data_IF_022981325038
#
_entry.id   IF_022981325038
#
_cell.length_a   1.000
_cell.length_b   1.000
_cell.length_c   1.000
_cell.angle_alpha   90.00
_cell.angle_beta   90.00
_cell.angle_gamma   90.00
#
_symmetry.space_group_name_H-M   'P 1'
#
loop_
_entity.id
_entity.type
_entity.pdbx_description
1 polymer ?
#
# COMPACT_ATOMS: atom_id res chain seq x y z
N UNK A 1 8.48 -1.12 -2.01
CA UNK A 1 9.45 -1.12 -0.82
C UNK A 1 7.91 -0.74 -0.24
N UNK A 2 7.34 -1.10 0.66
CA UNK A 2 6.68 -0.91 2.15
C UNK A 2 7.66 0.47 2.97
N UNK A 3 6.35 1.02 4.12
CA UNK A 3 6.87 1.88 4.83
C UNK A 3 7.80 0.62 5.91
N UNK A 4 8.81 1.09 6.56
CA UNK A 4 9.63 0.71 7.33
C UNK A 4 8.88 1.25 8.79
N UNK A 5 9.36 0.37 10.55
CA UNK A 5 8.34 1.08 11.57
C UNK A 5 9.26 2.30 11.76
N UNK A 6 10.45 2.77 11.14
CA UNK A 6 10.48 4.16 11.63
C UNK A 6 10.03 5.55 10.40
N UNK A 7 9.88 4.53 9.51
CA UNK A 7 9.01 5.53 8.67
C UNK A 7 7.45 5.97 8.93
N UNK A 8 6.84 5.00 10.00
CA UNK A 8 5.58 4.87 10.34
C UNK A 8 5.59 5.84 11.26
N UNK A 9 6.73 6.00 12.01
CA UNK A 9 6.40 6.43 13.48
C UNK A 9 6.70 7.91 13.27
N UNK A 10 7.55 8.60 12.55
CA UNK A 10 8.04 9.82 11.98
C UNK A 10 7.41 10.81 10.80
N UNK A 11 7.11 9.93 10.03
CA UNK A 11 6.63 10.26 8.51
C UNK A 11 5.22 10.21 8.35
N UNK A 12 4.81 8.74 8.81
CA UNK A 12 3.02 8.48 7.99
C UNK A 12 2.08 9.11 9.62
N UNK A 13 2.61 8.13 10.48
CA UNK A 13 1.46 8.50 11.98
C UNK A 13 1.19 9.62 12.26
N UNK A 14 2.25 10.78 12.62
CA UNK A 14 1.84 12.01 13.17
C UNK A 14 0.60 12.89 12.27
N UNK A 15 1.32 12.33 10.72
CA UNK A 15 -0.20 12.98 10.00
C UNK A 15 -1.34 12.47 9.80
N UNK A 16 -1.38 11.03 10.02
CA UNK A 16 -2.51 10.19 9.76
C UNK A 16 -3.51 10.68 10.27
N UNK A 17 -4.97 10.29 10.12
CA UNK A 17 -5.90 10.32 11.05
C UNK A 17 -6.36 9.50 12.44
N UNK A 18 -5.37 8.36 12.40
CA UNK A 18 -5.62 7.70 13.30
C UNK A 18 -4.65 8.45 14.89
N UNK A 19 -3.61 9.49 14.27
CA UNK A 19 -2.99 10.03 15.28
C UNK A 19 -3.85 11.38 16.28
N UNK A 20 -4.60 11.86 15.67
CA UNK A 20 -5.63 13.12 15.70
C UNK A 20 -7.20 12.35 15.92
N UNK A 21 -8.48 13.00 16.67
CA UNK A 21 -9.36 13.30 16.84
C UNK A 21 -10.38 12.72 15.82
N UNK A 22 -11.19 12.26 16.02
CA UNK A 22 -11.72 11.35 17.16
C UNK A 22 -11.21 10.19 17.47
N UNK A 23 -10.07 9.76 16.85
CA UNK A 23 -9.95 8.21 16.62
C UNK A 23 -8.58 8.28 18.15
N UNK A 24 -7.60 9.20 18.20
CA UNK A 24 -6.09 9.23 18.77
C UNK A 24 -5.83 7.46 19.09
N UNK A 25 -5.55 7.34 18.21
CA UNK A 25 -5.49 5.34 18.66
C UNK A 25 -3.71 5.17 18.71
N UNK A 26 -3.62 4.41 19.23
CA UNK A 26 -2.27 3.82 19.64
C UNK A 26 -1.23 4.05 18.64
N UNK A 27 -0.20 4.60 18.61
CA UNK A 27 0.83 4.37 17.26
C UNK A 27 1.56 2.45 16.72
N UNK A 28 1.31 1.83 18.04
CA UNK A 28 1.93 0.13 18.10
C UNK A 28 0.82 -0.56 17.28
N UNK A 29 -0.87 -0.39 17.70
CA UNK A 29 -1.59 -0.56 17.20
C UNK A 29 -2.25 -0.49 15.73
N UNK A 30 -1.90 0.59 15.35
CA UNK A 30 -2.39 1.12 14.22
C UNK A 30 -0.97 0.35 13.19
N UNK A 31 0.39 0.33 13.98
CA UNK A 31 1.31 -0.38 13.21
C UNK A 31 1.46 -1.91 13.24
N UNK A 32 0.54 -2.52 13.89
CA UNK A 32 0.48 -4.19 14.38
C UNK A 32 -0.86 -3.94 13.21
N UNK A 33 -1.80 -3.48 12.76
CA UNK A 33 -3.26 -3.58 12.12
C UNK A 33 -2.36 -3.25 10.31
N UNK A 34 -0.73 -2.62 9.82
CA UNK A 34 -0.75 -2.30 8.97
C UNK A 34 0.17 -3.36 8.24
N UNK A 35 0.99 -4.16 9.26
CA UNK A 35 1.99 -5.39 8.83
C UNK A 35 0.74 -6.54 9.35
N UNK A 36 -0.19 -6.75 10.01
CA UNK A 36 -0.93 -7.92 10.01
C UNK A 36 -1.38 -8.09 8.45
N UNK A 37 -2.15 -6.67 7.89
CA UNK A 37 -3.06 -6.47 6.49
C UNK A 37 -1.99 -7.09 5.90
N UNK A 38 -0.64 -6.65 5.68
CA UNK A 38 0.67 -6.46 4.84
C UNK A 38 0.85 -8.42 4.80
N UNK A 39 1.26 -8.78 5.81
CA UNK A 39 1.60 -10.24 5.92
C UNK A 39 0.08 -11.37 5.47
N UNK A 40 -0.75 -10.43 5.34
CA UNK A 40 -2.28 -11.57 4.59
C UNK A 40 -2.06 -11.43 3.34
N UNK A 41 -1.75 -10.28 2.96
CA UNK A 41 -1.30 -9.50 1.26
C UNK A 41 -0.19 -10.57 0.88
N UNK A 42 0.89 -10.50 1.51
CA UNK A 42 2.19 -11.27 1.14
C UNK A 42 1.77 -12.53 0.96
N UNK A 43 1.06 -13.30 1.62
CA UNK A 43 0.46 -14.67 1.51
C UNK A 43 -0.29 -15.23 0.46
N UNK A 44 -1.28 -14.67 0.36
CA UNK A 44 -1.85 -14.18 -1.33
C UNK A 44 -1.41 -14.24 -2.06
N UNK A 45 -0.68 -13.19 -2.69
CA UNK A 45 0.09 -12.98 -3.51
C UNK A 45 1.83 -13.82 -3.74
N UNK A 46 2.20 -14.57 -3.14
CA UNK A 46 2.70 -15.97 -3.37
C UNK A 46 2.09 -17.40 -3.63
N UNK A 47 0.94 -17.52 -3.07
CA UNK A 47 0.13 -18.49 -3.40
C UNK A 47 -0.61 -18.80 -5.06
N UNK A 48 -0.83 -17.00 -5.39
CA UNK A 48 -1.24 -16.72 -6.69
C UNK A 48 0.17 -16.80 -7.99
N UNK A 49 0.68 -16.36 -7.32
CA UNK A 49 2.19 -15.88 -8.64
C UNK A 49 3.50 -16.26 -8.19
N UNK A 50 3.32 -17.13 -7.01
CA UNK A 50 4.81 -17.42 -6.66
C UNK A 50 5.32 -18.76 -7.70
N UNK A 51 6.60 -17.91 -8.12
CA UNK A 51 7.33 -19.05 -9.26
C UNK A 51 6.48 -18.17 -10.39
N UNK A 52 6.39 -17.45 -10.92
CA UNK A 52 5.86 -16.52 -11.67
C UNK A 52 6.75 -15.68 -12.04
N UNK A 53 7.04 -15.31 -13.16
CA UNK A 53 7.41 -13.60 -13.45
C UNK A 53 6.34 -12.73 -13.80
N UNK A 54 6.53 -11.68 -12.69
CA UNK A 54 5.53 -10.70 -12.94
C UNK A 54 5.92 -9.22 -13.82
N UNK A 55 5.70 -8.98 -14.97
CA UNK A 55 5.64 -8.10 -15.94
C UNK A 55 4.94 -6.73 -15.08
N UNK A 56 5.57 -5.94 -15.25
CA UNK A 56 4.51 -4.38 -14.76
C UNK A 56 3.93 -4.14 -16.07
N UNK A 57 3.26 -3.37 -16.26
CA UNK A 57 2.54 -3.22 -17.68
C UNK A 57 1.72 -1.87 -17.66
N UNK A 58 0.75 -1.34 -16.70
CA UNK A 58 0.69 -0.07 -16.15
C UNK A 58 0.01 -0.12 -14.55
N UNK A 59 -0.67 0.91 -14.17
CA UNK A 59 -1.46 1.19 -12.82
C UNK A 59 -2.47 2.77 -13.44
N UNK A 60 -3.37 2.34 -12.26
CA UNK A 60 -4.19 3.77 -12.33
C UNK A 60 -4.49 3.97 -10.73
N UNK A 61 -4.70 5.05 -10.17
CA UNK A 61 -4.93 5.00 -9.41
C UNK A 61 -6.18 5.74 -8.83
N UNK A 62 -6.91 6.19 -7.76
CA UNK A 62 -7.99 7.28 -7.62
C UNK A 62 -7.51 8.77 -8.17
N UNK A 63 -7.84 9.31 -8.75
CA UNK A 63 -7.35 10.54 -9.46
C UNK A 63 -7.26 11.79 -8.39
N UNK A 64 -7.93 11.71 -7.55
CA UNK A 64 -7.74 12.98 -5.92
C UNK A 64 -7.52 11.92 -4.77
N UNK A 65 -6.00 12.00 -4.61
CA UNK A 65 -4.81 11.36 -3.89
C UNK A 65 -5.39 12.46 -2.37
N UNK A 66 -5.78 11.40 -1.21
CA UNK A 66 -5.85 12.45 0.20
C UNK A 66 -4.87 12.96 0.40
N UNK A 67 -4.91 14.55 1.11
CA UNK A 67 -4.26 14.87 1.61
C UNK A 67 -3.63 15.10 3.10
N UNK A 68 -2.81 14.16 3.77
CA UNK A 68 -2.12 14.18 4.95
C UNK A 68 -1.50 15.61 5.02
N UNK A 69 -1.42 16.36 6.13
CA UNK A 69 -0.51 17.71 6.15
C UNK A 69 0.32 17.85 4.96
N UNK A 70 1.65 17.15 4.60
CA UNK A 70 2.79 17.49 3.50
C UNK A 70 2.67 16.52 2.73
N UNK A 71 1.64 15.18 2.81
CA UNK A 71 2.23 14.29 2.10
C UNK A 71 0.29 13.28 1.26
N UNK A 72 0.53 13.36 0.23
CA UNK A 72 -0.25 12.11 -0.46
C UNK A 72 -0.59 10.66 -0.05
N UNK A 73 -1.67 10.22 -0.23
CA UNK A 73 -2.46 8.87 0.21
C UNK A 73 -3.14 8.60 -0.74
N UNK A 74 -2.55 8.09 -1.90
CA UNK A 74 -2.90 7.59 -3.15
C UNK A 74 -4.02 6.25 -2.91
N UNK A 75 -4.98 6.39 -2.94
CA UNK A 75 -5.64 4.93 -2.82
C UNK A 75 -6.13 4.65 -4.15
N UNK A 76 -6.79 3.06 -4.05
CA UNK A 76 -7.78 2.58 -5.05
C UNK A 76 -6.56 1.86 -6.01
N UNK A 77 -5.01 2.12 -6.00
CA UNK A 77 -4.46 1.72 -7.19
C UNK A 77 -4.56 0.40 -7.77
N UNK A 78 -4.65 0.01 -8.83
CA UNK A 78 -4.62 -0.80 -9.80
C UNK A 78 -3.80 -1.35 -10.24
N UNK A 79 -2.73 -2.09 -10.46
CA UNK A 79 -1.54 -2.60 -11.37
C UNK A 79 -2.39 -3.30 -12.37
N UNK A 80 -1.56 -3.11 -13.70
CA UNK A 80 -2.11 -3.92 -14.99
C UNK A 80 -0.56 -5.00 -14.46
N UNK A 81 -0.48 -6.13 -14.46
CA UNK A 81 0.51 -6.98 -14.75
C UNK A 81 0.67 -8.28 -15.67
N UNK A 82 1.49 -8.33 -16.61
CA UNK A 82 1.50 -9.54 -17.31
C UNK A 82 2.13 -10.94 -16.68
N UNK A 83 1.41 -11.97 -16.87
CA UNK A 83 1.58 -13.17 -16.48
C UNK A 83 1.67 -13.95 -17.24
N UNK A 84 3.07 -14.65 -17.92
CA UNK A 84 3.31 -15.20 -19.31
C UNK A 84 2.87 -14.63 -20.36
N UNK A 85 3.13 -14.76 -21.63
CA UNK A 85 2.09 -14.24 -23.44
C UNK A 85 0.92 -14.98 -22.95
N UNK A 86 -0.25 -14.73 -23.48
CA UNK A 86 -0.31 -12.78 -23.41
C UNK A 86 -0.95 -12.64 -22.57
N UNK A 87 -1.79 -13.32 -21.35
CA UNK A 87 -2.07 -12.68 -20.22
C UNK A 87 -2.00 -11.61 -19.28
N UNK A 88 -2.71 -10.87 -19.47
CA UNK A 88 -2.60 -9.60 -18.62
C UNK A 88 -3.77 -9.68 -17.47
N UNK A 89 -3.23 -9.94 -16.12
CA UNK A 89 -4.39 -9.55 -15.48
C UNK A 89 -4.33 -7.70 -14.82
N UNK A 90 -5.26 -7.45 -14.02
CA UNK A 90 -5.50 -6.73 -13.57
C UNK A 90 -5.98 -6.86 -11.90
N UNK A 91 -4.87 -6.44 -10.74
CA UNK A 91 -5.05 -6.70 -9.76
C UNK A 91 -4.79 -5.25 -8.67
N UNK A 92 -5.43 -5.35 -7.34
CA UNK A 92 -5.02 -4.40 -6.50
C UNK A 92 -3.66 -4.99 -5.68
N UNK A 93 -2.63 -5.15 -6.18
CA UNK A 93 -1.54 -5.86 -5.25
C UNK A 93 -1.24 -5.08 -4.23
N UNK A 94 -1.43 -3.74 -4.17
CA UNK A 94 -0.92 -3.26 -2.69
C UNK A 94 -2.27 -2.09 -2.26
N UNK A 95 -1.82 -2.22 -1.09
CA UNK A 95 -3.12 -1.00 -0.25
C UNK A 95 -2.19 0.80 -0.77
N UNK A 96 -2.93 1.32 -0.45
CA UNK A 96 -2.15 2.74 0.12
C UNK A 96 -1.10 2.90 -0.27
N UNK A 97 -0.97 4.32 -1.18
CA UNK A 97 0.80 4.73 -1.40
C UNK A 97 0.38 6.13 -0.54
N UNK A 98 1.73 5.93 0.04
CA UNK A 98 2.16 7.45 0.76
C UNK A 98 3.08 7.99 -0.19
N UNK A 99 3.19 9.04 -0.60
CA UNK A 99 3.64 10.05 -0.70
C UNK A 99 4.37 11.02 -0.10
N UNK A 100 5.41 11.45 -0.07
CA UNK A 100 5.93 12.96 0.70
C UNK A 100 7.33 13.08 0.17
N UNK A 101 7.22 14.38 -0.37
CA UNK A 101 8.46 15.29 -1.37
C UNK A 101 9.17 14.26 -2.46
N UNK A 102 7.79 13.78 -3.20
CA UNK A 102 8.30 12.90 -4.11
C UNK A 102 8.48 11.53 -4.16
N UNK A 103 8.62 11.37 -2.83
CA UNK A 103 8.73 10.13 -2.80
C UNK A 103 7.72 8.95 -2.08
N UNK A 104 7.64 7.85 -2.74
CA UNK A 104 6.63 6.87 -3.00
C UNK A 104 7.21 5.55 -2.29
N UNK A 105 6.17 5.22 -1.10
CA UNK A 105 6.10 3.95 -0.30
C UNK A 105 5.15 3.45 -0.06
N UNK A 106 4.58 2.22 -0.30
CA UNK A 106 3.66 0.95 -0.05
C UNK A 106 2.93 1.12 1.49
N UNK A 107 2.11 1.50 2.00
CA UNK A 107 1.74 1.18 3.62
C UNK A 107 1.54 -0.09 3.62
N UNK A 108 1.40 -0.72 2.93
CA UNK A 108 1.07 -2.45 3.41
C UNK A 108 0.63 -3.20 1.66
N UNK A 109 1.24 -4.33 2.06
CA UNK A 109 0.48 -5.54 0.24
C UNK A 109 -0.46 -5.59 1.00
N UNK A 110 -1.80 -4.93 0.33
CA UNK A 110 -2.91 -5.52 0.38
C UNK A 110 -3.45 -5.70 -0.89
N UNK A 111 -3.66 -7.55 -1.60
CA UNK A 111 -4.29 -8.17 -2.29
C UNK A 111 -5.74 -8.87 -2.35
N UNK A 112 -6.45 -7.39 -3.09
CA UNK A 112 -6.97 -8.24 -3.44
C UNK A 112 -7.59 -8.55 -4.60
N UNK A 113 -7.97 -10.12 -4.29
CA UNK A 113 -8.64 -10.43 -5.06
C UNK A 113 -9.93 -10.68 -5.30
#
# INVERSE_FOLDING_TARGET
>A
MTLSRAEFAYLYYPGSPYARPPMRQDPALVWFQIQQNSEKGIVRALRQYGGEQLGYHSHRCAPDPEVQNDARMWTDCVVVARFGEPDTTASRLFGTIFERDGRFKFVSYANKL
#
